data_IF_411313390311
#
_entry.id   IF_411313390311
#
_cell.length_a   1.000
_cell.length_b   1.000
_cell.length_c   1.000
_cell.angle_alpha   90.00
_cell.angle_beta   90.00
_cell.angle_gamma   90.00
#
_symmetry.space_group_name_H-M   'P 1'
#
loop_
_entity.id
_entity.type
_entity.pdbx_description
1 polymer ?
#
# COMPACT_ATOMS: atom_id res chain seq x y z
N UNK A 1 22.80 24.26 -28.64
CA UNK A 1 23.04 23.08 -28.91
C UNK A 1 22.30 21.65 -28.38
N UNK A 2 21.16 21.69 -29.29
CA UNK A 2 19.64 20.95 -28.25
C UNK A 2 19.93 19.72 -28.99
N UNK A 3 20.40 18.56 -28.69
CA UNK A 3 20.49 17.08 -29.23
C UNK A 3 18.28 16.62 -29.15
N UNK A 4 17.92 16.70 -29.71
CA UNK A 4 16.77 16.27 -30.09
C UNK A 4 16.91 14.85 -30.27
N UNK A 5 17.11 14.04 -29.49
CA UNK A 5 17.07 12.40 -28.92
C UNK A 5 15.94 11.80 -29.43
N UNK A 6 15.80 11.78 -31.01
CA UNK A 6 14.55 10.73 -31.43
C UNK A 6 15.06 9.07 -30.87
N UNK A 7 14.08 8.51 -29.72
CA UNK A 7 14.43 7.23 -29.54
C UNK A 7 13.88 6.55 -30.68
N UNK A 8 14.74 5.56 -30.75
CA UNK A 8 14.75 4.64 -31.83
C UNK A 8 13.30 4.08 -31.30
N UNK A 9 12.27 3.24 -32.32
CA UNK A 9 11.22 2.51 -31.97
C UNK A 9 11.35 1.37 -31.02
N UNK A 10 12.31 0.54 -31.25
CA UNK A 10 13.00 -0.12 -29.85
C UNK A 10 12.95 0.53 -28.77
N UNK A 11 13.52 1.09 -28.28
CA UNK A 11 14.07 1.92 -27.31
C UNK A 11 12.39 2.31 -26.47
N UNK A 12 11.40 3.02 -27.57
CA UNK A 12 10.77 3.04 -27.27
C UNK A 12 9.64 2.19 -26.45
N UNK A 13 9.70 1.36 -27.15
CA UNK A 13 8.99 -0.20 -26.82
C UNK A 13 9.57 -0.55 -25.55
N UNK A 14 10.77 -0.82 -25.38
CA UNK A 14 11.69 -1.17 -24.17
C UNK A 14 10.95 -0.65 -22.61
N UNK A 15 11.30 0.87 -23.32
CA UNK A 15 10.29 1.82 -21.81
C UNK A 15 8.94 1.41 -21.94
N UNK A 16 8.36 1.05 -22.52
CA UNK A 16 6.62 1.40 -21.83
C UNK A 16 6.91 -0.50 -21.74
N UNK A 17 7.77 -1.42 -21.84
CA UNK A 17 7.13 -2.52 -21.42
C UNK A 17 7.77 -2.22 -20.06
N UNK A 18 8.94 -1.64 -19.98
CA UNK A 18 9.52 -1.68 -18.23
C UNK A 18 8.55 -0.67 -17.21
N UNK A 19 8.10 0.39 -18.06
CA UNK A 19 6.93 0.86 -17.48
C UNK A 19 5.51 -0.04 -17.31
N UNK A 20 5.22 -0.34 -17.69
CA UNK A 20 3.94 -1.67 -18.16
C UNK A 20 4.36 -2.41 -16.52
N UNK A 21 5.36 -3.19 -16.94
CA UNK A 21 5.80 -4.15 -15.81
C UNK A 21 5.79 -3.54 -14.41
N UNK A 22 6.12 -2.26 -14.43
CA UNK A 22 6.71 -1.48 -12.64
C UNK A 22 5.11 -1.47 -12.45
N UNK A 23 4.48 -0.78 -13.49
CA UNK A 23 2.65 -0.45 -12.81
C UNK A 23 2.19 -2.06 -12.36
N UNK A 24 2.37 -2.99 -12.87
CA UNK A 24 1.94 -4.37 -12.77
C UNK A 24 2.44 -4.96 -11.67
N UNK A 25 3.95 -4.97 -11.29
CA UNK A 25 4.20 -5.03 -9.85
C UNK A 25 4.00 -4.38 -8.97
N UNK A 26 3.71 -2.92 -8.83
CA UNK A 26 3.04 -2.01 -8.04
C UNK A 26 1.29 -2.86 -7.62
N UNK A 27 0.98 -2.43 -8.50
CA UNK A 27 -0.47 -2.68 -8.35
C UNK A 27 -0.55 -4.22 -7.73
N UNK A 28 0.09 -5.16 -8.21
CA UNK A 28 0.06 -6.80 -7.70
C UNK A 28 0.64 -6.34 -6.08
N UNK A 29 2.02 -6.21 -6.08
CA UNK A 29 2.27 -5.44 -4.29
C UNK A 29 1.62 -4.63 -3.51
N UNK A 30 0.48 -4.14 -4.15
CA UNK A 30 -0.51 -3.17 -3.03
C UNK A 30 -1.16 -4.00 -3.08
N UNK A 31 -1.92 -4.77 -4.06
CA UNK A 31 -3.23 -5.55 -3.98
C UNK A 31 -2.65 -7.09 -3.29
N UNK A 32 -1.89 -7.25 -2.59
CA UNK A 32 -1.41 -8.47 -1.80
C UNK A 32 -1.28 -7.73 0.15
N UNK A 33 -0.63 -6.69 0.10
CA UNK A 33 -0.74 -5.88 0.91
C UNK A 33 -2.51 -6.05 1.27
N UNK A 34 -3.01 -5.70 1.03
CA UNK A 34 -4.80 -5.24 0.90
C UNK A 34 -5.06 -6.86 1.57
N UNK A 35 -4.86 -7.85 0.64
CA UNK A 35 -5.48 -9.14 0.81
C UNK A 35 -4.69 -9.29 2.34
N UNK A 36 -3.66 -9.21 2.31
CA UNK A 36 -3.30 -9.90 3.97
C UNK A 36 -3.54 -9.12 4.94
N UNK A 37 -3.86 -7.75 4.47
CA UNK A 37 -4.46 -6.57 5.61
C UNK A 37 -6.03 -7.33 5.92
N UNK A 38 -6.96 -7.54 5.46
CA UNK A 38 -8.43 -8.35 5.45
C UNK A 38 -8.24 -9.35 5.57
N UNK A 39 -7.19 -10.81 5.26
CA UNK A 39 -7.68 -12.09 5.27
C UNK A 39 -6.57 -12.58 7.03
N UNK A 40 -5.53 -11.69 7.44
CA UNK A 40 -5.16 -11.89 8.73
C UNK A 40 -6.58 -11.29 9.30
N UNK A 41 -6.51 -12.86 10.31
CA UNK A 41 -8.18 -12.52 11.27
C UNK A 41 -7.51 -11.09 12.06
N UNK A 42 -8.26 -9.86 12.19
CA UNK A 42 -8.10 -8.65 12.88
C UNK A 42 -9.36 -9.24 14.36
N UNK A 43 -9.29 -10.42 14.70
CA UNK A 43 -9.52 -10.84 15.99
C UNK A 43 -9.71 -9.07 17.15
N UNK A 44 -10.68 -8.90 17.13
CA UNK A 44 -10.68 -7.72 18.11
C UNK A 44 -10.80 -8.25 19.08
N UNK A 45 -9.37 -8.52 19.49
CA UNK A 45 -9.15 -9.12 21.47
C UNK A 45 -10.47 -8.41 21.89
N UNK A 46 -11.25 -9.09 22.77
CA UNK A 46 -12.23 -8.03 23.83
C UNK A 46 -11.25 -7.22 24.39
N UNK A 47 -11.25 -5.91 24.07
CA UNK A 47 -10.17 -4.82 24.94
C UNK A 47 -11.23 -4.44 26.41
N UNK A 48 -11.15 -5.05 27.03
CA UNK A 48 -11.30 -4.93 28.64
C UNK A 48 -10.25 -3.53 29.13
N UNK A 49 -11.01 -2.65 28.62
CA UNK A 49 -10.72 -1.64 29.33
C UNK A 49 -12.49 -1.12 29.82
N UNK A 50 -12.58 -1.92 31.22
CA UNK A 50 -13.36 -1.50 32.16
C UNK A 50 -13.55 -0.35 32.28
N UNK A 51 -14.78 0.34 32.94
CA UNK A 51 -14.98 1.44 33.14
C UNK A 51 -15.12 1.25 34.73
N UNK A 52 -13.80 1.79 34.91
CA UNK A 52 -13.08 1.81 36.22
C UNK A 52 -12.40 2.97 36.49
N UNK A 53 -12.64 4.46 36.53
CA UNK A 53 -12.52 5.02 37.29
C UNK A 53 -11.56 6.50 36.92
N UNK A 54 -10.80 6.59 35.71
CA UNK A 54 -10.35 7.93 35.88
C UNK A 54 -10.57 8.45 33.94
N UNK A 55 -10.64 9.59 34.09
CA UNK A 55 -11.53 10.29 32.93
C UNK A 55 -10.24 11.37 32.45
N UNK A 56 -8.72 10.87 31.68
CA UNK A 56 -7.98 10.89 31.26
C UNK A 56 -8.08 11.11 29.45
N UNK A 57 -8.01 12.33 28.70
CA UNK A 57 -8.04 12.28 27.52
C UNK A 57 -6.59 11.32 27.09
N UNK A 58 -7.14 10.07 26.33
CA UNK A 58 -6.44 9.22 25.98
C UNK A 58 -6.41 8.87 24.63
N UNK A 59 -5.42 8.91 23.93
CA UNK A 59 -5.72 7.84 22.37
C UNK A 59 -6.47 6.78 22.39
N UNK A 60 -7.29 7.01 21.43
CA UNK A 60 -8.16 5.76 20.55
C UNK A 60 -7.17 4.60 20.26
N UNK A 61 -7.62 3.57 21.30
CA UNK A 61 -7.15 2.26 21.32
C UNK A 61 -7.34 1.34 19.53
N UNK A 62 -6.35 0.40 19.36
CA UNK A 62 -6.62 0.07 18.06
C UNK A 62 -7.92 -1.05 18.00
N UNK A 63 -8.88 -0.98 17.19
CA UNK A 63 -9.89 -1.50 17.25
C UNK A 63 -9.69 -3.05 17.12
N UNK A 64 -10.58 -3.66 17.70
CA UNK A 64 -12.11 -2.79 17.83
C UNK A 64 -12.14 -1.96 19.55
#
# INVERSE_FOLDING_TARGET
MNASLHPAPRLRRLVWAAVAGGLLVFVGANAHLAYVAFTSQPDCVPHSKGADGNHDYRAAKSAC
#
